data_IF_761827965349
#
_entry.id   IF_761827965349
#
_cell.length_a   1.000
_cell.length_b   1.000
_cell.length_c   1.000
_cell.angle_alpha   90.00
_cell.angle_beta   90.00
_cell.angle_gamma   90.00
#
_symmetry.space_group_name_H-M   'P 1'
#
loop_
_entity.id
_entity.type
_entity.pdbx_description
1 polymer ?
#
# COMPACT_ATOMS: atom_id res chain seq x y z
N UNK A 1 16.60 -5.79 6.88
CA UNK A 1 16.64 -4.55 7.63
C UNK A 1 16.51 -3.19 7.02
N UNK A 2 15.36 -2.27 7.29
CA UNK A 2 15.81 -0.98 6.82
C UNK A 2 16.94 -0.76 6.54
N UNK A 3 17.59 -0.19 5.74
CA UNK A 3 19.06 1.36 5.23
C UNK A 3 18.75 2.57 5.68
N UNK A 4 19.94 3.10 5.42
CA UNK A 4 19.98 4.60 5.64
C UNK A 4 19.09 4.99 4.46
N UNK A 5 18.65 6.19 4.35
CA UNK A 5 17.31 6.62 3.31
C UNK A 5 16.32 6.19 2.78
N UNK A 6 15.83 4.20 3.53
CA UNK A 6 14.47 3.93 3.28
C UNK A 6 13.74 4.58 3.95
N UNK A 7 13.57 4.82 4.86
CA UNK A 7 12.62 5.54 5.85
C UNK A 7 12.06 7.12 5.06
N UNK A 8 12.99 7.98 4.40
CA UNK A 8 12.36 8.71 3.63
C UNK A 8 11.86 8.19 2.40
N UNK A 9 11.94 7.55 1.91
CA UNK A 9 11.41 6.69 0.58
C UNK A 9 9.99 6.29 0.98
N UNK A 10 9.56 5.50 2.42
CA UNK A 10 8.50 5.00 2.28
C UNK A 10 7.48 6.53 3.04
N UNK A 11 8.01 6.71 3.75
CA UNK A 11 7.08 8.49 4.24
C UNK A 11 6.77 8.92 2.56
N UNK A 12 7.61 8.81 1.28
CA UNK A 12 7.10 9.71 0.46
C UNK A 12 5.92 8.86 -0.25
N UNK A 13 6.36 7.81 0.08
CA UNK A 13 4.91 6.48 -0.58
C UNK A 13 3.78 6.85 -0.22
N UNK A 14 3.67 7.17 1.46
CA UNK A 14 2.62 7.23 2.12
C UNK A 14 2.35 8.31 1.75
N UNK A 15 2.52 9.46 1.69
CA UNK A 15 2.29 10.82 1.32
C UNK A 15 1.13 10.81 0.03
N UNK A 16 1.96 9.91 -0.64
CA UNK A 16 1.16 9.58 -1.98
C UNK A 16 0.18 9.18 -2.12
N UNK A 17 0.05 7.78 -1.09
CA UNK A 17 -1.21 7.36 -0.86
C UNK A 17 -2.21 8.39 0.05
N UNK A 18 -1.75 9.27 0.87
CA UNK A 18 -2.62 10.00 2.16
C UNK A 18 -3.63 11.31 1.18
N UNK A 19 -2.60 11.73 -0.16
CA UNK A 19 -2.95 12.81 -0.74
C UNK A 19 -4.28 12.85 -1.51
N UNK A 20 -4.83 11.39 -1.58
CA UNK A 20 -6.05 10.91 -2.41
C UNK A 20 -7.32 10.69 -1.49
N UNK A 21 -6.80 10.10 -0.28
CA UNK A 21 -7.34 9.56 0.53
C UNK A 21 -6.91 9.86 2.07
N UNK A 22 -7.43 10.96 2.73
CA UNK A 22 -6.28 11.14 4.33
C UNK A 22 -6.58 10.41 5.32
N UNK A 23 -8.35 9.92 5.25
CA UNK A 23 -7.96 8.54 6.43
C UNK A 23 -7.04 7.08 6.57
N UNK A 24 -6.36 6.92 5.63
CA UNK A 24 -5.51 6.05 5.21
C UNK A 24 -3.73 5.80 6.34
N UNK A 25 -3.60 6.52 7.31
CA UNK A 25 -2.06 6.55 7.82
C UNK A 25 -2.27 5.35 8.50
N UNK A 26 -3.43 5.40 9.24
CA UNK A 26 -3.29 3.54 9.87
C UNK A 26 -2.97 2.42 9.32
N UNK A 27 -3.91 2.37 8.34
CA UNK A 27 -3.15 1.82 7.33
C UNK A 27 -2.48 0.91 6.75
N UNK A 28 -1.75 1.99 7.00
CA UNK A 28 0.22 1.21 6.30
C UNK A 28 1.13 0.70 7.40
N UNK A 29 0.52 1.46 8.49
CA UNK A 29 1.26 1.43 9.54
C UNK A 29 0.78 -0.62 10.12
N UNK A 30 -0.40 -0.75 9.94
CA UNK A 30 -0.97 -2.02 10.38
C UNK A 30 -0.53 -2.58 9.66
N UNK A 31 -0.21 -2.39 8.20
CA UNK A 31 -0.30 -3.56 6.99
C UNK A 31 1.43 -4.07 6.97
N UNK A 32 2.24 -2.68 7.19
CA UNK A 32 3.53 -3.26 8.08
C UNK A 32 3.84 -3.64 8.92
N UNK A 33 3.22 -3.70 9.90
CA UNK A 33 3.42 -4.55 11.21
C UNK A 33 2.88 -6.35 10.99
N UNK A 34 1.81 -6.10 10.31
CA UNK A 34 1.43 -7.44 10.13
C UNK A 34 2.79 -7.98 9.00
N UNK A 35 2.82 -7.61 7.90
CA UNK A 35 4.21 -7.99 6.94
C UNK A 35 5.21 -8.51 7.97
N UNK A 36 5.63 -8.02 9.02
CA UNK A 36 6.98 -7.66 9.81
C UNK A 36 6.82 -9.02 10.50
N UNK A 37 5.29 -9.53 11.38
CA UNK A 37 5.08 -10.64 11.84
C UNK A 37 5.26 -12.05 11.04
N UNK A 38 4.47 -11.32 9.98
CA UNK A 38 4.48 -12.74 8.51
C UNK A 38 5.77 -13.11 8.36
N UNK A 39 6.72 -12.45 7.76
CA UNK A 39 8.11 -12.51 7.14
C UNK A 39 8.99 -12.84 8.24
N UNK A 40 9.03 -12.34 9.86
CA UNK A 40 9.80 -13.10 10.71
C UNK A 40 9.29 -14.51 10.66
N UNK A 41 7.85 -15.10 10.50
CA UNK A 41 7.44 -16.44 11.08
C UNK A 41 8.12 -17.17 9.80
N UNK A 42 7.92 -16.35 8.13
CA UNK A 42 8.53 -17.50 7.12
C UNK A 42 10.33 -17.36 7.56
N UNK A 43 11.01 -16.93 8.46
CA UNK A 43 12.29 -16.59 8.20
C UNK A 43 12.93 -15.60 7.26
N UNK A 44 12.45 -15.28 6.50
CA UNK A 44 12.82 -14.17 5.30
C UNK A 44 14.41 -13.36 5.91
N UNK A 45 14.94 -13.43 4.84
CA UNK A 45 16.34 -13.18 4.61
C UNK A 45 16.15 -11.60 4.77
N UNK A 46 17.27 -11.19 5.44
CA UNK A 46 17.10 -9.38 5.78
C UNK A 46 16.79 -8.50 4.33
N UNK A 47 16.89 -9.18 3.29
CA UNK A 47 16.41 -8.45 1.79
C UNK A 47 15.21 -8.49 1.38
N UNK A 48 14.90 -9.80 1.62
CA UNK A 48 13.35 -9.93 1.67
C UNK A 48 12.62 -10.04 2.36
N UNK A 49 12.70 -9.62 3.75
CA UNK A 49 11.96 -7.99 4.68
C UNK A 49 12.02 -7.14 4.10
N UNK A 50 13.05 -6.37 3.77
CA UNK A 50 12.99 -5.27 3.32
C UNK A 50 11.96 -4.74 1.64
N UNK A 51 12.33 -5.92 1.26
CA UNK A 51 11.73 -5.58 -0.03
C UNK A 51 9.52 -5.97 0.24
N UNK A 52 9.65 -6.50 1.30
CA UNK A 52 8.09 -7.28 1.73
C UNK A 52 7.75 -5.38 2.71
N UNK A 53 8.68 -5.26 3.22
CA UNK A 53 7.97 -3.68 3.83
C UNK A 53 7.72 -2.87 2.65
N UNK A 54 8.91 -2.52 1.91
CA UNK A 54 8.65 -1.75 0.73
C UNK A 54 7.23 -1.99 -0.30
N UNK A 55 6.72 -3.37 0.02
CA UNK A 55 5.61 -3.55 -1.31
C UNK A 55 4.37 -3.35 -0.48
N UNK A 56 4.64 -3.03 0.87
CA UNK A 56 3.15 -2.84 1.88
C UNK A 56 3.05 -1.20 1.96
N UNK A 57 4.24 -0.62 1.46
CA UNK A 57 3.82 0.64 1.09
C UNK A 57 3.54 1.36 -0.63
N UNK A 58 3.75 -0.01 -1.69
CA UNK A 58 3.41 0.32 -2.81
C UNK A 58 1.74 0.11 -3.59
N UNK A 59 1.24 -0.96 -2.35
CA UNK A 59 0.08 -2.07 -2.49
C UNK A 59 -0.99 -0.90 -2.69
N UNK A 60 -1.06 0.58 -2.18
CA UNK A 60 -2.16 1.49 -2.65
C UNK A 60 -1.61 2.60 -4.05
N UNK A 61 -0.41 1.98 -4.73
CA UNK A 61 -0.47 3.39 -5.75
C UNK A 61 -1.20 2.54 -6.52
N UNK A 62 -1.41 1.57 -7.21
CA UNK A 62 -2.16 1.62 -8.58
C UNK A 62 -3.63 2.18 -8.45
N UNK A 63 -4.33 2.24 -7.51
CA UNK A 63 -5.68 3.39 -7.08
C UNK A 63 -5.33 4.64 -7.61
N UNK A 64 -4.26 5.20 -8.14
CA UNK A 64 -4.25 6.50 -8.72
C UNK A 64 -4.59 6.62 -9.68
N UNK A 65 -4.53 5.66 -10.22
CA UNK A 65 -4.84 5.63 -12.34
C UNK A 65 -6.92 5.79 -12.33
N UNK A 66 -7.25 5.28 -10.80
CA UNK A 66 -9.12 5.03 -10.64
C UNK A 66 -9.48 6.46 -9.82
N UNK A 67 -10.38 6.16 -11.23
CA UNK A 67 -11.52 7.85 -10.84
C UNK A 67 -12.14 7.63 -9.56
N UNK A 68 -11.53 8.37 -8.84
CA UNK A 68 -13.09 8.97 -7.76
C UNK A 68 -14.04 8.42 -7.87
N UNK A 69 -14.75 9.35 -8.78
CA UNK A 69 -16.59 8.17 -8.96
C UNK A 69 -16.52 6.66 -8.76
N UNK A 70 -15.18 6.15 -8.88
CA UNK A 70 -15.02 4.64 -8.78
C UNK A 70 -14.62 4.76 -7.66
N UNK A 71 -13.87 4.66 -7.21
CA UNK A 71 -12.70 4.66 -5.67
C UNK A 71 -13.21 4.74 -4.37
N UNK A 72 -14.46 5.97 -4.59
CA UNK A 72 -14.99 6.37 -2.97
C UNK A 72 -16.59 6.13 -3.51
N UNK A 73 -17.20 5.21 -4.69
CA UNK A 73 -18.34 4.49 -4.52
C UNK A 73 -19.06 4.22 -2.95
N UNK A 74 -19.91 4.26 -2.23
CA UNK A 74 -20.34 3.25 -1.70
C UNK A 74 -21.37 2.80 -1.76
N UNK A 75 -22.10 2.07 -3.18
CA UNK A 75 -22.71 0.95 -3.75
C UNK A 75 -21.66 0.35 -4.63
N UNK A 76 -22.92 -1.01 -5.28
CA UNK A 76 -22.17 -2.00 -6.30
C UNK A 76 -21.46 -0.78 -7.14
N UNK A 77 -19.93 -1.51 -7.57
CA UNK A 77 -19.33 -1.25 -8.70
C UNK A 77 -20.31 -2.63 -9.84
N UNK A 78 -20.88 -1.57 -10.93
CA UNK A 78 -20.91 -2.27 -12.42
C UNK A 78 -19.53 -2.86 -13.09
N UNK A 79 -20.17 -3.68 -14.14
CA UNK A 79 -18.95 -4.21 -15.03
C UNK A 79 -18.29 -3.43 -15.02
N UNK A 80 -18.49 -2.88 -16.05
CA UNK A 80 -17.30 -1.64 -16.34
C UNK A 80 -16.78 -0.68 -15.59
N UNK A 81 -16.89 -0.77 -14.50
CA UNK A 81 -16.51 -0.05 -13.25
C UNK A 81 -15.13 -1.15 -12.67
N UNK A 82 -15.86 -2.42 -12.36
CA UNK A 82 -14.78 -3.38 -12.20
C UNK A 82 -14.03 -3.66 -13.32
N UNK A 83 -14.10 -3.48 -14.63
CA UNK A 83 -13.15 -3.47 -15.75
C UNK A 83 -12.02 -2.03 -15.16
N UNK A 84 -12.43 -1.12 -14.69
CA UNK A 84 -11.49 -0.04 -14.54
C UNK A 84 -10.92 -0.24 -13.72
N UNK A 85 -11.25 -0.98 -12.18
CA UNK A 85 -10.32 -1.44 -11.33
C UNK A 85 -9.35 -2.62 -11.69
N UNK A 86 -9.51 -3.08 -12.58
CA UNK A 86 -8.36 -4.40 -12.74
C UNK A 86 -7.46 -4.24 -13.81
N UNK A 87 -7.28 -3.34 -14.29
CA UNK A 87 -6.52 -2.53 -15.86
C UNK A 87 -5.08 -2.13 -15.00
#
# INVERSE_FOLDING_TARGET
>A
MLRSGDADILNFLEQIQLARNVPIGLRCYRLRTMCMHFGRWLNLEPEAMRQLVFLCYCHGLGKISIPDQILFKTGPLTEKEWTKVKE
#
